data_IF_665103590027
#
_entry.id   IF_665103590027
#
_cell.length_a   1.000
_cell.length_b   1.000
_cell.length_c   1.000
_cell.angle_alpha   90.00
_cell.angle_beta   90.00
_cell.angle_gamma   90.00
#
_symmetry.space_group_name_H-M   'P 1'
#
loop_
_entity.id
_entity.type
_entity.pdbx_description
1 polymer ?
#
# COMPACT_ATOMS: atom_id res chain seq x y z
N UNK A 1 6.66 34.59 -7.47
CA UNK A 1 7.14 33.31 -6.85
C UNK A 1 5.40 33.04 -6.64
N UNK A 2 5.06 31.96 -7.53
CA UNK A 2 3.67 31.10 -7.08
C UNK A 2 3.70 29.76 -6.79
N UNK A 3 3.13 29.90 -5.80
CA UNK A 3 2.86 28.93 -5.08
C UNK A 3 1.75 27.99 -5.79
N UNK A 4 1.40 26.46 -6.36
CA UNK A 4 0.43 25.71 -6.50
C UNK A 4 0.38 24.61 -6.02
N UNK A 5 -0.70 25.17 -5.31
CA UNK A 5 -1.20 24.43 -3.82
C UNK A 5 -2.19 23.30 -4.92
N UNK A 6 -1.70 22.31 -4.80
CA UNK A 6 -2.99 21.07 -5.50
C UNK A 6 -3.45 20.20 -4.33
N UNK A 7 -4.45 19.94 -4.75
CA UNK A 7 -5.70 19.03 -3.82
C UNK A 7 -6.06 17.57 -4.33
N UNK A 8 -5.70 16.81 -4.18
CA UNK A 8 -5.91 15.79 -4.40
C UNK A 8 -5.10 14.09 -5.13
N UNK A 9 -4.56 13.38 -4.16
CA UNK A 9 -3.75 11.85 -5.21
C UNK A 9 -3.23 11.58 -6.38
N UNK A 10 -3.64 12.75 -7.34
CA UNK A 10 -3.50 12.12 -8.34
C UNK A 10 -1.66 12.78 -9.00
N UNK A 11 -1.70 14.41 -8.24
CA UNK A 11 -1.37 14.95 -8.06
C UNK A 11 0.00 14.93 -8.01
N UNK A 12 0.42 14.05 -6.86
CA UNK A 12 1.93 13.79 -6.36
C UNK A 12 2.73 13.17 -7.67
N UNK A 13 2.09 11.91 -7.92
CA UNK A 13 2.61 11.13 -9.08
C UNK A 13 3.09 11.91 -10.31
N UNK A 14 2.27 12.86 -10.68
CA UNK A 14 2.41 13.96 -12.19
C UNK A 14 3.58 14.58 -11.88
N UNK A 15 3.32 15.16 -10.35
CA UNK A 15 4.66 16.01 -9.67
C UNK A 15 6.30 15.44 -9.69
N UNK A 16 6.22 13.77 -9.06
CA UNK A 16 7.65 13.01 -9.41
C UNK A 16 7.81 12.97 -10.43
N UNK A 17 6.99 12.46 -11.32
CA UNK A 17 7.49 12.05 -12.87
C UNK A 17 7.95 13.35 -13.73
N UNK A 18 7.67 14.56 -13.30
CA UNK A 18 8.28 15.17 -13.84
C UNK A 18 9.41 16.20 -13.43
N UNK A 19 9.56 16.13 -11.78
CA UNK A 19 10.69 16.31 -11.22
C UNK A 19 12.32 15.30 -11.53
N UNK A 20 11.52 13.91 -11.49
CA UNK A 20 12.53 12.46 -11.98
C UNK A 20 12.67 12.39 -13.55
N UNK A 21 11.89 13.51 -14.41
CA UNK A 21 12.25 13.62 -15.49
C UNK A 21 13.29 14.90 -15.84
N UNK A 22 13.03 15.88 -15.06
CA UNK A 22 13.83 16.78 -14.63
C UNK A 22 15.45 16.56 -14.08
N UNK A 23 15.70 15.60 -13.55
CA UNK A 23 16.91 15.46 -12.93
C UNK A 23 17.29 14.56 -13.76
N UNK A 24 16.97 13.56 -14.75
CA UNK A 24 17.42 12.84 -15.31
C UNK A 24 17.99 13.53 -16.63
N UNK A 25 17.23 14.49 -16.80
CA UNK A 25 17.38 15.23 -18.01
C UNK A 25 19.27 16.40 -17.59
N UNK A 26 19.13 16.86 -16.15
CA UNK A 26 20.34 17.53 -15.88
C UNK A 26 21.63 16.47 -15.60
N UNK A 27 21.35 15.12 -15.58
CA UNK A 27 22.21 13.73 -15.88
C UNK A 27 23.10 13.98 -17.23
N UNK A 28 21.77 14.03 -18.04
CA UNK A 28 22.47 13.48 -19.81
C UNK A 28 22.89 14.47 -20.05
N UNK A 29 22.44 15.94 -19.99
CA UNK A 29 22.68 17.20 -20.96
C UNK A 29 23.79 17.95 -20.22
N UNK A 30 25.17 17.75 -20.42
CA UNK A 30 26.19 18.85 -19.72
C UNK A 30 25.93 19.62 -20.75
N UNK A 31 25.93 19.44 -22.32
CA UNK A 31 26.46 20.32 -23.07
C UNK A 31 24.62 20.94 -24.28
N UNK A 32 23.57 20.07 -23.98
CA UNK A 32 22.61 20.94 -25.12
C UNK A 32 21.85 21.85 -24.40
N UNK A 33 21.68 23.00 -25.20
CA UNK A 33 20.74 24.26 -24.89
C UNK A 33 19.73 23.73 -25.09
N UNK A 34 18.60 23.57 -23.85
CA UNK A 34 16.94 23.19 -24.02
C UNK A 34 16.26 24.60 -24.02
N UNK A 35 15.15 24.79 -24.99
CA UNK A 35 14.25 25.90 -24.89
C UNK A 35 13.49 25.19 -23.72
N UNK A 36 12.65 24.53 -24.34
CA UNK A 36 11.51 23.93 -23.23
C UNK A 36 11.15 23.06 -23.37
N UNK A 37 10.61 22.11 -22.65
CA UNK A 37 10.60 20.43 -21.91
C UNK A 37 8.20 20.71 -22.16
N UNK A 38 8.01 20.12 -22.97
CA UNK A 38 6.18 19.84 -22.91
C UNK A 38 6.26 18.74 -22.26
N UNK A 39 4.89 18.33 -21.26
CA UNK A 39 4.74 16.62 -20.84
C UNK A 39 3.13 16.77 -21.05
N UNK A 40 2.92 16.17 -21.92
CA UNK A 40 1.43 15.53 -22.44
C UNK A 40 0.79 14.83 -22.08
N UNK A 41 0.29 14.62 -20.60
CA UNK A 41 -0.72 13.41 -19.89
C UNK A 41 -1.99 13.41 -20.79
N UNK A 42 -2.13 12.45 -20.67
CA UNK A 42 -3.72 11.78 -21.80
C UNK A 42 -3.58 10.27 -20.45
N UNK A 43 -4.17 10.24 -19.68
CA UNK A 43 -4.44 8.86 -18.22
C UNK A 43 -2.65 8.23 -18.17
N UNK A 44 -2.41 7.64 -18.38
CA UNK A 44 -1.26 6.69 -17.52
C UNK A 44 -0.05 6.68 -18.50
N UNK A 45 -0.24 7.39 -19.50
CA UNK A 45 0.66 7.58 -20.63
C UNK A 45 0.99 9.16 -20.62
N UNK A 46 2.43 9.45 -20.33
CA UNK A 46 2.63 11.17 -20.13
C UNK A 46 3.52 10.61 -21.78
N UNK A 47 3.51 11.14 -22.61
CA UNK A 47 4.32 11.97 -24.19
C UNK A 47 5.40 13.45 -23.53
N UNK A 48 6.74 12.88 -23.43
CA UNK A 48 7.33 14.34 -23.34
C UNK A 48 8.45 14.60 -24.57
N UNK A 49 7.78 16.07 -25.40
CA UNK A 49 8.37 16.47 -26.30
C UNK A 49 9.45 17.45 -26.00
N UNK A 50 10.90 17.56 -26.82
CA UNK A 50 11.76 18.40 -25.87
C UNK A 50 12.04 19.30 -27.86
N UNK A 51 12.08 20.50 -27.22
CA UNK A 51 12.33 21.88 -28.00
C UNK A 51 13.86 22.54 -28.31
N UNK A 52 15.16 21.70 -29.15
CA UNK A 52 16.01 22.38 -29.10
C UNK A 52 16.48 23.11 -30.38
N UNK A 53 17.58 24.17 -30.46
CA UNK A 53 17.99 24.93 -31.45
C UNK A 53 19.01 23.96 -32.23
N UNK A 54 19.36 23.08 -32.34
CA UNK A 54 20.14 22.10 -32.74
C UNK A 54 19.31 20.82 -33.45
N UNK A 55 19.52 21.08 -34.85
CA UNK A 55 18.90 19.64 -35.80
C UNK A 55 20.32 18.54 -35.49
N UNK A 56 19.88 17.77 -35.02
CA UNK A 56 20.49 16.80 -34.32
C UNK A 56 19.82 15.09 -35.13
N UNK A 57 20.50 15.30 -36.06
CA UNK A 57 20.11 14.29 -36.94
C UNK A 57 20.96 13.14 -35.91
N UNK A 58 20.90 12.39 -35.03
CA UNK A 58 21.44 11.65 -34.09
C UNK A 58 20.19 10.54 -34.77
N UNK A 59 20.57 9.19 -35.37
CA UNK A 59 19.93 8.27 -35.68
C UNK A 59 19.78 7.63 -34.30
N UNK A 60 18.77 8.34 -33.13
CA UNK A 60 18.00 7.57 -32.12
C UNK A 60 18.05 6.03 -32.70
N UNK A 61 18.26 5.34 -32.22
CA UNK A 61 18.12 3.70 -32.16
C UNK A 61 17.40 4.19 -31.02
N UNK A 62 16.16 3.88 -30.98
CA UNK A 62 15.31 3.64 -29.84
C UNK A 62 15.45 2.42 -29.78
N UNK A 63 16.55 2.15 -28.94
CA UNK A 63 16.14 1.10 -28.32
C UNK A 63 14.64 1.12 -27.56
N UNK A 64 13.45 0.18 -28.44
CA UNK A 64 12.42 0.22 -27.50
C UNK A 64 12.71 0.11 -26.24
N UNK A 65 12.33 1.22 -25.24
CA UNK A 65 12.33 0.83 -23.89
C UNK A 65 10.59 0.64 -24.32
N UNK A 66 10.73 -0.27 -24.74
CA UNK A 66 9.28 -1.34 -23.56
C UNK A 66 9.15 -0.87 -22.32
N UNK A 67 8.16 0.39 -21.99
CA UNK A 67 8.12 0.73 -20.78
C UNK A 67 7.98 -0.64 -19.88
N UNK A 68 9.06 -1.02 -19.52
CA UNK A 68 8.87 -1.83 -18.58
C UNK A 68 7.50 -1.63 -17.97
N UNK A 69 6.86 -2.60 -17.84
CA UNK A 69 5.42 -2.41 -16.80
C UNK A 69 6.67 -2.44 -15.52
N UNK A 70 5.37 -1.29 -14.81
CA UNK A 70 5.65 -0.83 -13.11
C UNK A 70 6.34 -2.11 -12.51
N UNK A 71 7.54 -1.82 -11.76
CA UNK A 71 8.06 -3.19 -11.27
C UNK A 71 6.71 -3.63 -10.73
N UNK A 72 6.35 -5.31 -11.27
CA UNK A 72 5.22 -5.80 -9.88
C UNK A 72 5.62 -5.57 -9.14
N UNK A 73 4.72 -5.13 -8.29
CA UNK A 73 4.71 -5.28 -6.89
C UNK A 73 4.71 -6.39 -6.06
N UNK A 74 6.23 -6.28 -5.29
CA UNK A 74 6.61 -7.71 -4.11
C UNK A 74 6.16 -6.90 -2.90
N UNK A 75 5.39 -7.62 -2.26
CA UNK A 75 5.27 -7.49 -0.52
C UNK A 75 7.15 -7.88 0.69
N UNK A 76 7.32 -7.09 1.37
CA UNK A 76 8.60 -7.83 1.88
C UNK A 76 8.53 -8.54 2.23
N UNK A 77 9.66 -10.19 2.12
CA UNK A 77 9.36 -11.22 2.37
C UNK A 77 9.61 -11.21 4.03
N UNK A 78 10.12 -10.55 4.65
CA UNK A 78 10.13 -10.73 5.91
C UNK A 78 8.73 -10.57 6.89
N UNK A 79 8.33 -9.45 6.13
CA UNK A 79 6.57 -9.29 6.58
C UNK A 79 5.87 -10.42 6.67
N UNK A 80 5.51 -10.74 5.23
CA UNK A 80 4.65 -11.98 4.78
C UNK A 80 5.13 -13.05 5.89
N UNK A 81 6.71 -13.82 6.01
CA UNK A 81 6.98 -14.93 6.74
C UNK A 81 6.85 -14.47 8.05
N UNK A 82 6.74 -13.31 8.65
CA UNK A 82 6.50 -12.94 10.45
C UNK A 82 5.03 -13.49 10.37
N UNK A 83 3.94 -13.20 9.49
CA UNK A 83 2.57 -13.32 9.52
C UNK A 83 2.44 -14.79 9.51
N UNK A 84 3.08 -15.66 8.45
CA UNK A 84 2.71 -16.74 8.11
C UNK A 84 3.26 -17.45 8.84
N UNK A 85 4.32 -17.86 9.60
CA UNK A 85 5.35 -18.68 10.73
C UNK A 85 4.09 -18.79 11.73
N UNK A 86 3.61 -17.16 12.34
CA UNK A 86 2.67 -16.95 13.43
C UNK A 86 1.73 -17.80 13.28
N UNK A 87 0.89 -17.57 12.14
CA UNK A 87 -0.53 -17.92 12.18
C UNK A 87 -0.32 -19.53 11.79
N UNK A 88 0.83 -20.23 11.20
CA UNK A 88 0.72 -21.51 10.87
C UNK A 88 1.10 -21.96 11.91
N UNK A 89 1.96 -21.50 13.04
CA UNK A 89 2.17 -22.14 14.56
C UNK A 89 1.04 -22.32 15.41
N UNK A 90 0.09 -21.88 14.55
CA UNK A 90 -1.28 -21.43 15.27
C UNK A 90 -2.26 -22.29 14.78
N UNK A 91 -2.03 -23.35 13.36
CA UNK A 91 -2.89 -23.86 12.62
C UNK A 91 -4.03 -22.63 11.94
N UNK A 92 -3.68 -21.65 11.92
CA UNK A 92 -4.81 -20.58 11.43
C UNK A 92 -5.21 -20.97 9.75
N UNK A 93 -5.89 -20.86 9.45
CA UNK A 93 -6.47 -20.89 7.87
C UNK A 93 -5.78 -19.47 7.37
N UNK A 94 -5.63 -18.41 7.36
CA UNK A 94 -5.38 -17.43 7.25
C UNK A 94 -3.80 -17.32 7.27
N UNK A 95 -3.24 -18.30 7.89
CA UNK A 95 -1.81 -18.79 7.31
C UNK A 95 -1.15 -18.58 6.08
N UNK A 96 -2.06 -18.91 4.85
CA UNK A 96 -1.77 -19.05 3.58
C UNK A 96 -2.22 -17.75 2.56
N UNK A 97 -3.05 -16.55 3.39
CA UNK A 97 -2.60 -15.31 3.09
C UNK A 97 -2.07 -14.42 3.62
N UNK A 98 -1.18 -14.71 3.94
CA UNK A 98 0.56 -14.11 4.76
C UNK A 98 0.24 -12.98 3.87
N UNK A 99 0.52 -12.92 2.57
CA UNK A 99 1.09 -12.22 1.81
C UNK A 99 -0.12 -11.30 1.31
N UNK A 100 -1.04 -11.37 1.49
CA UNK A 100 -2.19 -10.69 1.17
C UNK A 100 -2.50 -10.05 2.37
N UNK A 101 -1.91 -10.04 3.33
CA UNK A 101 -1.98 -9.22 4.54
C UNK A 101 -1.59 -8.08 4.24
N UNK A 102 0.26 -7.99 3.67
CA UNK A 102 0.95 -7.05 3.44
C UNK A 102 0.87 -6.48 2.66
N UNK A 103 0.42 -6.80 1.27
CA UNK A 103 0.01 -6.36 0.14
C UNK A 103 -1.18 -4.91 0.66
N UNK A 104 -2.10 -5.72 1.25
CA UNK A 104 -3.00 -5.06 1.55
C UNK A 104 -2.80 -3.92 2.64
N UNK A 105 -1.74 -4.18 3.86
CA UNK A 105 -1.37 -3.57 4.86
C UNK A 105 -0.49 -2.31 4.32
N UNK A 106 0.56 -2.44 3.15
CA UNK A 106 1.33 -1.66 2.60
C UNK A 106 0.49 -0.55 1.31
N UNK A 107 -0.72 -1.01 0.98
CA UNK A 107 -1.76 -0.17 -0.05
C UNK A 107 -2.48 0.62 0.84
N UNK A 108 -2.80 0.36 2.12
CA UNK A 108 -3.80 1.43 2.99
C UNK A 108 -2.50 1.94 3.83
N UNK A 109 -1.45 2.03 3.82
CA UNK A 109 -0.84 2.45 5.19
C UNK A 109 -0.95 2.27 6.13
N UNK A 110 -0.80 0.73 6.40
CA UNK A 110 -1.44 0.58 8.29
C UNK A 110 -0.12 -0.44 8.21
N UNK A 111 -0.27 -1.08 9.84
CA UNK A 111 0.47 -1.78 10.18
C UNK A 111 0.49 -3.00 9.81
N UNK A 112 1.28 -3.32 8.66
CA UNK A 112 0.95 -5.27 8.50
C UNK A 112 0.80 -6.16 9.56
N UNK A 113 0.78 -6.10 10.79
CA UNK A 113 0.52 -6.44 11.87
C UNK A 113 -0.91 -6.63 12.35
N UNK A 114 -1.67 -5.44 12.28
CA UNK A 114 -2.57 -5.25 12.85
C UNK A 114 -4.11 -6.14 12.14
N UNK A 115 -4.39 -6.39 11.29
CA UNK A 115 -5.42 -6.66 10.86
C UNK A 115 -5.07 -8.53 10.95
N UNK A 116 -3.68 -8.94 10.53
CA UNK A 116 -3.85 -10.39 11.15
C UNK A 116 -4.09 -10.81 12.44
N UNK A 117 -3.34 -9.73 13.21
CA UNK A 117 -3.60 -9.60 15.01
C UNK A 117 -4.94 -9.67 15.19
N UNK A 118 -6.14 -9.12 14.80
CA UNK A 118 -7.55 -8.88 15.22
C UNK A 118 -8.17 -10.06 14.53
N UNK A 119 -8.06 -10.46 13.47
CA UNK A 119 -8.39 -12.21 13.24
C UNK A 119 -7.87 -13.49 14.17
N UNK A 120 -6.91 -13.06 14.75
CA UNK A 120 -6.71 -14.17 15.87
C UNK A 120 -7.37 -13.48 16.94
N UNK A 121 -7.70 -12.44 17.73
CA UNK A 121 -8.45 -12.29 18.65
C UNK A 121 -9.99 -12.37 18.69
N UNK A 122 -10.57 -12.08 17.46
CA UNK A 122 -11.95 -12.36 16.87
C UNK A 122 -12.38 -14.10 16.58
N UNK A 123 -11.59 -14.84 15.97
CA UNK A 123 -11.64 -15.86 15.55
C UNK A 123 -10.62 -17.09 15.71
N UNK A 124 -9.74 -16.86 16.22
CA UNK A 124 -8.28 -18.12 16.23
C UNK A 124 -8.14 -17.75 14.92
N UNK A 125 -7.29 -17.18 14.02
CA UNK A 125 -6.73 -16.82 12.78
C UNK A 125 -7.87 -17.21 11.68
N UNK A 126 -9.40 -17.02 11.85
CA UNK A 126 -10.49 -17.45 10.93
C UNK A 126 -10.66 -19.23 11.07
N UNK A 127 -10.60 -20.10 12.58
CA UNK A 127 -10.53 -20.75 12.57
C UNK A 127 -12.66 -21.03 12.80
N UNK A 128 -12.79 -20.13 13.86
CA UNK A 128 -14.48 -19.92 14.47
C UNK A 128 -14.82 -18.88 13.97
N UNK A 129 -15.04 -18.48 12.38
CA UNK A 129 -15.79 -17.57 11.99
C UNK A 129 -17.57 -17.42 12.09
N UNK A 130 -17.71 -16.55 12.18
CA UNK A 130 -18.92 -16.34 12.96
C UNK A 130 -20.23 -15.83 11.61
N UNK A 131 -19.22 -16.05 10.83
CA UNK A 131 -20.14 -15.93 9.09
C UNK A 131 -18.77 -16.36 7.52
N UNK A 132 -19.26 -16.35 7.04
CA UNK A 132 -18.63 -17.17 5.54
C UNK A 132 -17.05 -15.60 5.76
N UNK A 133 -16.07 -16.68 5.64
CA UNK A 133 -14.32 -15.33 5.31
C UNK A 133 -14.36 -14.42 6.06
N UNK A 134 -15.09 -14.33 7.03
CA UNK A 134 -15.05 -13.11 8.35
C UNK A 134 -14.47 -13.69 9.43
N UNK A 135 -13.45 -13.69 9.87
CA UNK A 135 -11.84 -13.55 10.77
C UNK A 135 -12.23 -12.68 11.72
N UNK A 136 -12.98 -11.60 11.23
CA UNK A 136 -12.65 -10.42 12.34
C UNK A 136 -14.12 -9.59 13.00
N UNK A 137 -15.49 -10.15 12.86
CA UNK A 137 -16.60 -9.87 13.25
C UNK A 137 -17.05 -8.55 12.59
N UNK A 138 -16.55 -8.27 11.51
CA UNK A 138 -16.80 -7.05 10.86
C UNK A 138 -17.91 -6.94 9.69
N UNK A 139 -18.36 -5.84 10.14
CA UNK A 139 -19.85 -5.46 9.04
C UNK A 139 -21.28 -6.15 9.43
N UNK A 140 -20.44 -7.17 10.46
CA UNK A 140 -22.09 -8.58 10.61
C UNK A 140 -22.75 -9.49 9.12
N UNK A 141 -21.56 -9.26 8.22
CA UNK A 141 -21.80 -9.64 6.77
C UNK A 141 -20.39 -10.65 6.70
N UNK A 142 -20.82 -11.86 5.65
CA UNK A 142 -20.03 -12.65 4.86
C UNK A 142 -19.46 -11.90 3.81
N UNK A 143 -17.87 -12.31 3.41
CA UNK A 143 -17.01 -12.01 2.50
C UNK A 143 -17.34 -12.58 1.18
N UNK A 144 -16.40 -12.54 0.01
CA UNK A 144 -16.93 -13.70 -1.07
C UNK A 144 -15.67 -14.00 -1.23
N UNK A 145 -14.64 -13.92 -0.52
CA UNK A 145 -13.56 -14.88 0.21
C UNK A 145 -12.38 -14.39 1.39
N UNK A 146 -11.70 -15.04 1.61
CA UNK A 146 -10.70 -14.63 2.61
C UNK A 146 -10.02 -12.78 1.79
N UNK A 147 -9.29 -12.85 0.59
CA UNK A 147 -8.59 -12.08 0.25
C UNK A 147 -10.03 -10.62 0.77
N UNK A 148 -11.10 -10.99 -0.08
CA UNK A 148 -12.19 -9.71 0.09
C UNK A 148 -12.13 -9.33 1.60
N UNK A 149 -12.16 -10.55 2.08
CA UNK A 149 -12.14 -9.79 3.83
C UNK A 149 -11.19 -8.79 4.42
N UNK A 150 -9.51 -9.56 4.05
CA UNK A 150 -8.53 -9.09 4.60
C UNK A 150 -8.59 -7.72 3.88
N UNK A 151 -8.64 -7.12 2.28
CA UNK A 151 -8.88 -5.90 1.91
C UNK A 151 -9.85 -4.77 2.68
N UNK A 152 -10.91 -5.34 2.83
CA UNK A 152 -12.11 -4.28 3.54
C UNK A 152 -11.91 -4.31 4.52
N UNK A 153 -11.68 -5.36 5.07
CA UNK A 153 -10.79 -4.73 6.99
C UNK A 153 -9.93 -3.91 6.75
N UNK A 154 -8.60 -3.97 5.93
CA UNK A 154 -7.89 -3.17 5.66
C UNK A 154 -8.12 -1.70 5.36
N UNK A 155 -8.88 -1.43 4.91
CA UNK A 155 -9.61 -0.11 4.02
C UNK A 155 -10.33 0.18 5.45
N UNK A 156 -10.96 -0.45 6.39
CA UNK A 156 -11.76 0.12 7.63
C UNK A 156 -10.68 0.52 7.78
N UNK A 157 -9.76 -0.64 8.78
CA UNK A 157 -8.52 0.09 9.58
C UNK A 157 -7.94 1.75 9.05
N UNK A 158 -8.32 1.46 7.74
CA UNK A 158 -7.07 2.91 7.49
C UNK A 158 -7.38 4.10 7.78
N UNK A 159 -9.32 4.13 8.04
CA UNK A 159 -10.11 5.33 8.23
C UNK A 159 -9.61 5.55 10.03
N UNK A 160 -9.16 5.32 10.76
CA UNK A 160 -8.74 5.24 11.97
C UNK A 160 -7.87 6.03 12.01
N UNK A 161 -6.66 4.94 10.61
CA UNK A 161 -5.21 5.51 10.82
C UNK A 161 -5.57 6.93 10.51
N UNK A 162 -6.05 7.37 9.35
CA UNK A 162 -6.01 8.82 8.79
C UNK A 162 -6.38 9.88 9.74
N UNK A 163 -7.04 9.15 11.05
CA UNK A 163 -7.69 10.02 12.35
C UNK A 163 -6.52 10.55 13.29
N UNK A 164 -5.18 9.61 12.80
CA UNK A 164 -4.09 9.21 13.76
C UNK A 164 -4.06 8.68 15.10
N UNK A 165 -5.18 7.63 14.76
CA UNK A 165 -5.13 6.24 15.91
C UNK A 165 -4.38 5.39 15.03
N UNK A 166 -3.21 4.99 15.37
CA UNK A 166 -2.18 3.94 14.43
C UNK A 166 -2.14 2.93 15.78
N UNK A 167 -2.34 3.01 16.67
CA UNK A 167 -2.18 2.13 18.00
C UNK A 167 -3.72 1.34 18.04
N UNK A 168 -3.77 -0.26 18.90
CA UNK A 168 -5.19 -0.67 19.34
C UNK A 168 -5.72 -0.06 20.46
N UNK A 169 -4.49 0.46 20.99
CA UNK A 169 -5.37 1.61 22.20
C UNK A 169 -6.40 2.52 21.84
N UNK A 170 -6.32 2.99 20.64
CA UNK A 170 -6.73 4.51 19.99
C UNK A 170 -7.96 3.75 19.43
N UNK A 171 -7.75 2.99 18.62
CA UNK A 171 -8.78 1.85 18.05
C UNK A 171 -9.90 1.50 18.61
N UNK A 172 -9.64 0.81 20.06
CA UNK A 172 -10.40 -0.10 20.53
C UNK A 172 -11.76 0.69 21.22
N UNK A 173 -11.70 1.54 21.28
CA UNK A 173 -13.07 2.37 22.24
C UNK A 173 -14.06 2.51 20.49
N UNK A 174 -13.32 2.43 19.47
CA UNK A 174 -14.44 2.51 18.21
C UNK A 174 -14.63 0.81 18.35
N UNK A 175 -14.23 0.11 17.62
CA UNK A 175 -13.96 -1.13 17.45
C UNK A 175 -14.53 -2.25 17.89
N UNK A 176 -14.16 -2.34 19.39
CA UNK A 176 -14.62 -2.70 20.73
C UNK A 176 -15.37 -2.30 21.96
N UNK A 177 -16.20 -1.22 22.40
CA UNK A 177 -16.18 -0.63 23.10
C UNK A 177 -16.49 -1.31 24.60
N UNK A 178 -17.29 -2.53 24.89
CA UNK A 178 -17.56 -3.12 25.88
C UNK A 178 -16.25 -3.34 26.55
N UNK A 179 -15.59 -3.70 25.63
CA UNK A 179 -14.29 -4.34 26.12
C UNK A 179 -12.82 -4.02 25.90
N UNK A 180 -12.89 -2.69 25.48
CA UNK A 180 -11.71 -1.68 24.72
C UNK A 180 -10.56 -2.14 25.48
N UNK A 181 -10.13 -1.91 26.56
CA UNK A 181 -8.95 -2.52 27.08
C UNK A 181 -7.90 -3.71 26.71
N UNK A 182 -9.03 -4.46 27.33
CA UNK A 182 -8.75 -5.73 27.12
C UNK A 182 -8.03 -6.24 25.23
N UNK A 183 -9.10 -5.73 24.77
CA UNK A 183 -9.36 -5.98 23.43
C UNK A 183 -8.22 -5.55 22.92
N UNK A 184 -7.11 -4.10 23.12
CA UNK A 184 -6.09 -3.74 22.64
C UNK A 184 -5.30 -4.29 23.20
N UNK A 185 -5.22 -4.34 24.51
CA UNK A 185 -3.89 -5.58 25.00
C UNK A 185 -3.24 -6.93 24.34
N UNK A 186 -4.82 -7.36 24.36
CA UNK A 186 -4.54 -8.56 23.52
C UNK A 186 -3.66 -8.52 21.82
N UNK A 187 -4.60 -7.86 21.06
CA UNK A 187 -4.31 -7.36 20.09
C UNK A 187 -2.67 -6.75 19.52
N UNK A 188 -2.34 -6.07 20.68
CA UNK A 188 -0.60 -5.51 20.97
C UNK A 188 -0.16 -6.51 20.94
N UNK A 189 -0.07 -7.49 22.37
CA UNK A 189 0.23 -9.32 22.11
C UNK A 189 0.72 -9.65 20.99
N UNK A 190 -0.26 -10.23 20.31
CA UNK A 190 -0.21 -10.62 19.41
C UNK A 190 0.34 -9.94 18.16
N UNK A 191 0.04 -8.67 17.75
CA UNK A 191 1.17 -7.92 17.10
C UNK A 191 2.43 -8.17 17.17
N UNK A 192 2.89 -7.66 18.81
CA UNK A 192 4.60 -8.10 19.17
C UNK A 192 4.60 -9.79 19.14
N UNK A 193 4.19 -10.56 18.98
CA UNK A 193 4.07 -12.40 18.33
C UNK A 193 4.60 -12.24 16.65
N UNK A 194 3.98 -11.61 16.43
CA UNK A 194 4.26 -11.30 14.82
C UNK A 194 5.43 -10.83 14.56
N UNK A 195 5.46 -9.96 14.93
CA UNK A 195 7.06 -8.69 14.65
C UNK A 195 8.28 -9.49 15.21
N UNK A 196 8.28 -11.07 16.01
CA UNK A 196 9.50 -11.31 16.86
C UNK A 196 9.71 -12.58 15.88
#
# INVERSE_FOLDING_TARGET
MKNLLIKGNKSLAIITGILLAGAILNNITGDIPINYVEANGSGDIANLSISTSRQVEETLIVKKYVANEDPEYVPDAKKVENIRRYLAGRNAPLADYAEEFVKAADNYGIDYRIVAAISVIESAGGKHTFKDYNAWGWGKSSFENWTDGIWTVSAGISRYYSRGLTRPELIAPYYCPPNAIKWAQNVNYVMNQIGN
#
